data_IF_616698727918
#
_entry.id   IF_616698727918
#
_cell.length_a   1.000
_cell.length_b   1.000
_cell.length_c   1.000
_cell.angle_alpha   90.00
_cell.angle_beta   90.00
_cell.angle_gamma   90.00
#
_symmetry.space_group_name_H-M   'P 1'
#
loop_
_entity.id
_entity.type
_entity.pdbx_description
1 polymer ?
#
# COMPACT_ATOMS: atom_id res chain seq x y z
N UNK A 1 -54.17 1.10 -23.38
CA UNK A 1 -53.23 0.79 -22.50
C UNK A 1 -52.01 0.48 -23.56
N UNK A 2 -50.85 0.98 -23.07
CA UNK A 2 -49.71 0.89 -24.15
C UNK A 2 -48.75 -0.29 -22.86
N UNK A 3 -48.19 -0.93 -23.20
CA UNK A 3 -47.07 -1.74 -22.40
C UNK A 3 -46.06 -1.80 -23.85
N UNK A 4 -45.14 -1.08 -23.95
CA UNK A 4 -43.44 -1.55 -23.37
C UNK A 4 -43.04 -2.39 -23.80
N UNK A 5 -42.08 -2.54 -24.72
CA UNK A 5 -41.16 -1.91 -25.25
C UNK A 5 -40.16 -2.50 -23.93
N UNK A 6 -39.71 -3.55 -24.30
CA UNK A 6 -38.91 -4.47 -23.28
C UNK A 6 -38.03 -4.79 -24.81
N UNK A 7 -37.07 -3.77 -25.41
CA UNK A 7 -35.85 -3.80 -26.28
C UNK A 7 -34.86 -4.22 -25.10
N UNK A 8 -34.44 -5.31 -24.91
CA UNK A 8 -33.29 -5.94 -24.23
C UNK A 8 -31.80 -5.64 -25.11
N UNK A 9 -31.16 -4.53 -24.72
CA UNK A 9 -29.78 -4.01 -25.15
C UNK A 9 -29.00 -5.11 -24.98
N UNK A 10 -28.70 -5.89 -25.95
CA UNK A 10 -27.66 -6.97 -25.75
C UNK A 10 -26.39 -5.89 -25.96
N UNK A 11 -25.72 -5.88 -24.56
CA UNK A 11 -24.54 -5.39 -24.04
C UNK A 11 -23.58 -6.09 -24.97
N UNK A 12 -23.16 -5.35 -26.22
CA UNK A 12 -22.45 -5.86 -27.47
C UNK A 12 -20.70 -6.18 -26.42
N UNK A 13 -21.09 -7.80 -26.11
CA UNK A 13 -19.55 -7.70 -25.58
C UNK A 13 -18.44 -7.47 -26.59
N UNK A 14 -17.84 -6.10 -26.30
CA UNK A 14 -16.60 -5.95 -27.06
C UNK A 14 -15.59 -7.08 -27.00
N UNK A 15 -15.15 -7.90 -28.25
CA UNK A 15 -14.42 -9.03 -28.17
C UNK A 15 -13.08 -8.30 -28.54
N UNK A 16 -12.05 -8.57 -27.54
CA UNK A 16 -10.87 -7.51 -27.97
C UNK A 16 -10.07 -8.55 -28.03
N UNK A 17 -9.23 -7.91 -28.92
CA UNK A 17 -8.25 -8.89 -30.24
C UNK A 17 -6.80 -7.84 -29.81
N UNK A 18 -5.62 -8.95 -29.46
CA UNK A 18 -4.44 -8.46 -29.01
C UNK A 18 -3.54 -7.90 -30.08
N UNK A 19 -3.62 -8.56 -31.24
CA UNK A 19 -2.68 -8.70 -32.66
C UNK A 19 -4.17 -8.29 -33.77
N UNK A 20 -3.43 -7.48 -34.67
CA UNK A 20 -3.86 -7.58 -35.80
C UNK A 20 -3.63 -8.66 -36.81
N UNK A 21 -5.10 -8.81 -37.46
CA UNK A 21 -5.53 -9.06 -38.16
C UNK A 21 -4.72 -9.46 -39.83
N UNK A 22 -3.70 -10.34 -40.14
CA UNK A 22 -2.75 -10.16 -41.44
C UNK A 22 -3.39 -10.70 -42.66
N UNK A 23 -4.72 -10.99 -42.84
CA UNK A 23 -5.19 -11.48 -43.97
C UNK A 23 -5.66 -10.60 -44.70
N UNK A 24 -5.47 -10.60 -46.38
CA UNK A 24 -5.60 -9.47 -47.01
C UNK A 24 -6.76 -9.66 -47.45
N UNK A 25 -7.79 -10.43 -47.10
CA UNK A 25 -9.21 -10.34 -47.64
C UNK A 25 -9.96 -9.21 -46.39
N UNK A 26 -9.38 -9.06 -45.18
CA UNK A 26 -10.08 -8.25 -44.14
C UNK A 26 -9.49 -7.06 -44.62
N UNK A 27 -8.75 -6.47 -45.12
CA UNK A 27 -8.11 -5.30 -45.12
C UNK A 27 -9.11 -4.13 -45.55
N UNK A 28 -9.94 -4.61 -46.54
CA UNK A 28 -10.87 -3.48 -46.75
C UNK A 28 -12.18 -3.48 -45.47
N UNK A 29 -12.27 -4.47 -44.14
CA UNK A 29 -13.40 -4.92 -42.89
C UNK A 29 -12.63 -3.54 -42.38
N UNK A 30 -11.33 -3.94 -41.93
CA UNK A 30 -10.45 -3.18 -40.97
C UNK A 30 -10.27 -2.00 -42.00
N UNK A 31 -9.88 -1.03 -42.66
CA UNK A 31 -10.04 0.29 -43.04
C UNK A 31 -11.51 0.97 -42.95
N UNK A 32 -12.35 0.03 -42.96
CA UNK A 32 -13.76 0.88 -42.35
C UNK A 32 -13.79 0.54 -40.77
N UNK A 33 -13.02 0.58 -39.61
CA UNK A 33 -13.37 0.79 -38.58
C UNK A 33 -12.37 1.67 -38.32
N UNK A 34 -12.84 2.60 -37.34
CA UNK A 34 -12.09 3.97 -36.55
C UNK A 34 -11.13 3.45 -35.94
N UNK A 35 -11.12 2.17 -35.38
CA UNK A 35 -9.95 1.95 -33.69
C UNK A 35 -8.81 2.01 -34.79
N UNK A 36 -8.64 0.62 -35.74
CA UNK A 36 -7.71 0.14 -36.99
C UNK A 36 -7.07 1.56 -37.54
N UNK A 37 -8.09 2.34 -38.20
CA UNK A 37 -7.35 3.44 -38.36
C UNK A 37 -6.70 4.58 -37.48
N UNK A 38 -7.15 4.51 -36.34
CA UNK A 38 -6.45 5.26 -35.32
C UNK A 38 -4.80 4.66 -35.31
N UNK A 39 -5.02 3.24 -35.25
CA UNK A 39 -3.96 2.52 -34.64
C UNK A 39 -2.97 3.12 -35.39
N UNK A 40 -3.06 2.67 -36.93
CA UNK A 40 -2.42 3.29 -38.26
C UNK A 40 -1.93 4.48 -38.22
N UNK A 41 -2.46 5.21 -37.83
CA UNK A 41 -2.44 6.94 -37.81
C UNK A 41 -1.45 6.65 -36.80
N UNK A 42 -1.50 6.65 -35.71
CA UNK A 42 -0.53 6.54 -34.81
C UNK A 42 0.84 5.85 -34.58
N UNK A 43 1.17 4.79 -35.34
CA UNK A 43 1.89 3.92 -35.48
C UNK A 43 2.99 5.25 -36.60
N UNK A 44 2.59 5.89 -37.69
CA UNK A 44 2.91 6.27 -38.39
C UNK A 44 3.47 8.07 -37.76
N UNK A 45 2.77 8.13 -36.52
CA UNK A 45 3.20 9.30 -35.72
C UNK A 45 4.58 9.04 -35.58
N UNK A 46 4.43 8.12 -34.36
CA UNK A 46 5.53 7.32 -33.79
C UNK A 46 6.65 7.68 -34.86
N UNK A 47 6.53 6.98 -36.02
CA UNK A 47 7.62 6.37 -36.93
C UNK A 47 8.32 7.71 -37.38
N UNK A 48 7.62 8.49 -37.78
CA UNK A 48 7.58 9.67 -38.42
C UNK A 48 8.23 11.11 -37.36
N UNK A 49 8.24 10.68 -36.00
CA UNK A 49 9.06 11.56 -35.13
C UNK A 49 10.24 10.57 -34.74
N UNK A 50 10.18 9.37 -34.63
CA UNK A 50 11.43 8.41 -34.10
C UNK A 50 12.40 9.19 -35.42
N UNK A 51 12.15 9.20 -36.81
CA UNK A 51 12.72 9.34 -38.23
C UNK A 51 13.33 10.95 -38.12
N UNK A 52 12.50 11.86 -37.34
CA UNK A 52 12.50 12.79 -36.72
C UNK A 52 13.93 12.91 -36.18
N UNK A 53 13.94 12.09 -34.92
CA UNK A 53 14.88 11.95 -33.84
C UNK A 53 16.09 12.31 -34.73
N UNK A 54 16.97 13.43 -34.54
CA UNK A 54 18.06 12.82 -34.84
C UNK A 54 19.61 12.16 -33.87
N UNK A 55 19.78 11.03 -34.00
CA UNK A 55 20.96 9.94 -33.10
C UNK A 55 22.73 10.12 -33.55
N UNK A 56 22.67 9.90 -32.92
CA UNK A 56 24.73 9.97 -33.53
C UNK A 56 25.01 8.22 -34.55
N UNK A 57 23.73 7.26 -34.38
CA UNK A 57 24.16 6.10 -35.03
C UNK A 57 23.04 6.24 -36.27
N UNK A 58 22.46 7.10 -36.93
CA UNK A 58 21.43 7.10 -37.80
C UNK A 58 21.52 7.88 -39.39
N UNK A 59 21.56 7.80 -40.41
CA UNK A 59 22.37 8.77 -41.23
C UNK A 59 21.31 9.76 -40.93
N UNK A 60 22.11 11.26 -41.34
CA UNK A 60 20.75 12.45 -41.37
C UNK A 60 19.93 11.97 -42.29
N UNK A 61 18.78 12.81 -42.25
CA UNK A 61 17.66 13.06 -43.57
C UNK A 61 18.16 14.38 -43.91
N UNK A 62 17.59 13.96 -45.70
CA UNK A 62 18.45 15.30 -46.12
C UNK A 62 16.62 15.87 -46.28
N UNK A 63 17.54 17.69 -46.68
CA UNK A 63 16.33 18.78 -46.19
C UNK A 63 15.14 18.68 -47.32
N UNK A 64 15.03 17.74 -48.24
CA UNK A 64 13.77 17.04 -49.24
C UNK A 64 12.80 16.45 -48.08
N UNK A 65 13.46 15.17 -47.35
CA UNK A 65 12.65 14.45 -46.85
C UNK A 65 12.14 14.97 -45.39
N UNK A 66 13.10 15.82 -44.48
CA UNK A 66 12.50 16.67 -44.11
C UNK A 66 11.17 17.37 -43.93
N UNK A 67 11.10 18.24 -44.55
CA UNK A 67 9.49 18.40 -45.22
C UNK A 67 8.49 17.56 -45.80
N UNK A 68 8.96 16.66 -46.14
CA UNK A 68 7.81 15.05 -46.71
C UNK A 68 7.52 15.00 -45.36
N UNK A 69 8.58 14.54 -44.39
CA UNK A 69 7.86 14.39 -42.90
C UNK A 69 7.56 15.05 -42.04
N UNK A 70 7.74 16.19 -42.07
CA UNK A 70 6.76 17.31 -41.52
C UNK A 70 5.28 17.03 -42.68
N UNK A 71 5.34 17.51 -43.74
CA UNK A 71 3.86 17.57 -44.32
C UNK A 71 3.21 15.82 -44.00
N UNK A 72 4.01 15.12 -43.89
CA UNK A 72 3.30 13.62 -43.87
C UNK A 72 2.54 13.69 -41.76
N UNK A 73 2.90 14.68 -41.29
CA UNK A 73 2.81 14.47 -39.42
C UNK A 73 1.66 15.25 -40.03
N UNK A 74 1.63 16.65 -40.52
CA UNK A 74 0.29 17.61 -40.15
C UNK A 74 -0.47 16.93 -41.31
N UNK A 75 -0.72 16.04 -41.92
CA UNK A 75 -1.53 15.20 -43.12
C UNK A 75 -2.26 14.31 -41.78
N UNK A 76 -1.34 13.17 -40.72
CA UNK A 76 -1.67 12.81 -40.07
C UNK A 76 -2.45 13.20 -38.74
N UNK A 77 -2.31 14.14 -38.19
CA UNK A 77 -2.64 15.11 -37.12
C UNK A 77 -4.12 15.87 -37.47
N UNK A 78 -3.70 16.02 -38.80
CA UNK A 78 -5.40 16.73 -39.46
C UNK A 78 -6.55 15.74 -39.96
N UNK A 79 -6.12 14.39 -39.92
CA UNK A 79 -7.23 13.05 -40.37
C UNK A 79 -7.70 12.62 -38.60
N UNK A 80 -7.02 12.62 -37.56
CA UNK A 80 -7.20 11.95 -36.63
C UNK A 80 -8.81 12.52 -35.79
N UNK A 81 -9.17 13.93 -36.04
CA UNK A 81 -9.65 14.77 -35.56
C UNK A 81 -11.33 13.93 -36.12
N UNK A 82 -11.46 13.55 -37.31
CA UNK A 82 -12.41 13.07 -37.96
C UNK A 82 -12.74 11.65 -37.81
N UNK A 83 -12.41 10.91 -36.83
CA UNK A 83 -12.04 9.54 -36.30
C UNK A 83 -12.93 9.39 -34.83
N UNK A 84 -14.43 9.09 -35.30
CA UNK A 84 -14.71 8.61 -34.34
C UNK A 84 -14.57 7.37 -33.51
N UNK A 85 -14.95 7.54 -31.92
CA UNK A 85 -15.90 8.57 -30.91
C UNK A 85 -15.00 9.14 -30.35
N UNK A 86 -14.74 10.99 -30.55
CA UNK A 86 -14.01 11.60 -29.15
C UNK A 86 -13.25 12.09 -30.57
N UNK A 87 -12.95 12.07 -31.78
CA UNK A 87 -11.19 12.11 -32.24
C UNK A 87 -10.68 13.29 -32.59
N UNK A 88 -11.33 14.62 -31.54
CA UNK A 88 -10.63 15.72 -31.59
C UNK A 88 -9.69 15.67 -30.49
N UNK A 89 -11.13 14.78 -29.19
CA UNK A 89 -9.92 14.85 -27.74
C UNK A 89 -8.42 13.61 -27.81
N UNK A 90 -9.05 12.29 -29.11
CA UNK A 90 -8.16 11.85 -28.98
C UNK A 90 -6.61 12.33 -29.90
N UNK A 91 -7.31 13.00 -30.78
CA UNK A 91 -5.92 14.16 -31.34
C UNK A 91 -5.26 14.77 -30.59
N UNK A 92 -6.10 15.49 -29.49
CA UNK A 92 -4.84 16.10 -28.61
C UNK A 92 -4.33 15.13 -27.38
N UNK A 93 -4.89 14.21 -27.07
CA UNK A 93 -4.15 13.24 -26.09
C UNK A 93 -2.89 12.60 -26.93
N UNK A 94 -3.19 12.02 -27.78
CA UNK A 94 -1.85 11.70 -28.94
C UNK A 94 -0.65 12.83 -29.31
N UNK A 95 -1.16 14.39 -29.23
CA UNK A 95 -0.41 15.33 -29.23
C UNK A 95 0.89 15.14 -28.14
N UNK A 96 0.27 15.50 -26.83
CA UNK A 96 0.68 15.38 -25.48
C UNK A 96 1.14 14.45 -25.59
N UNK A 97 0.62 13.03 -26.30
CA UNK A 97 1.84 11.93 -25.81
C UNK A 97 3.31 12.15 -26.82
N UNK A 98 3.14 12.85 -27.56
CA UNK A 98 4.12 12.53 -28.99
C UNK A 98 4.89 13.81 -28.25
N UNK A 99 4.62 14.95 -27.43
CA UNK A 99 5.37 15.40 -26.47
C UNK A 99 6.03 15.37 -25.26
N UNK A 100 5.41 14.37 -24.76
CA UNK A 100 5.97 13.88 -23.79
C UNK A 100 6.58 12.64 -24.20
N UNK A 101 7.20 12.41 -24.89
CA UNK A 101 7.61 11.00 -25.72
C UNK A 101 9.20 11.87 -26.08
N UNK A 102 9.11 12.88 -26.44
CA UNK A 102 10.42 14.11 -27.10
C UNK A 102 10.96 14.76 -25.83
N UNK A 103 10.33 14.83 -24.95
CA UNK A 103 11.04 15.20 -23.28
C UNK A 103 11.57 13.86 -22.91
N UNK A 104 11.08 13.09 -22.99
CA UNK A 104 11.70 11.86 -22.58
C UNK A 104 12.75 11.10 -23.07
N UNK A 105 12.94 11.30 -24.54
CA UNK A 105 14.17 11.35 -25.54
C UNK A 105 15.07 12.12 -24.93
N UNK A 106 14.48 13.42 -24.89
CA UNK A 106 16.01 14.67 -24.17
C UNK A 106 16.21 14.07 -22.88
N UNK A 107 15.61 13.81 -22.22
CA UNK A 107 16.16 13.55 -20.67
C UNK A 107 17.09 12.09 -20.50
N UNK A 108 16.74 11.03 -21.56
CA UNK A 108 17.50 10.08 -21.62
C UNK A 108 19.04 10.77 -22.34
N UNK A 109 19.07 11.24 -23.68
CA UNK A 109 20.15 11.92 -24.23
C UNK A 109 21.14 12.84 -22.99
N UNK A 110 20.79 13.25 -22.07
CA UNK A 110 21.06 14.39 -20.65
C UNK A 110 21.73 13.45 -20.00
N UNK A 111 21.82 11.83 -20.53
CA UNK A 111 22.23 10.88 -19.45
C UNK A 111 20.90 10.43 -17.86
N UNK A 112 20.06 10.45 -18.19
CA UNK A 112 18.90 10.32 -17.62
C UNK A 112 19.09 10.73 -15.89
N UNK A 113 19.25 12.21 -15.87
CA UNK A 113 19.36 12.73 -14.67
C UNK A 113 17.93 12.73 -13.79
N UNK A 114 18.70 12.75 -12.30
CA UNK A 114 17.49 12.39 -11.66
C UNK A 114 16.59 13.58 -11.80
N UNK A 115 15.33 12.51 -11.70
CA UNK A 115 14.04 13.93 -11.51
C UNK A 115 13.74 14.32 -10.35
N UNK A 116 14.35 14.30 -9.12
CA UNK A 116 13.99 13.88 -7.46
C UNK A 116 14.39 15.45 -7.61
N UNK A 117 13.88 16.13 -7.04
CA UNK A 117 14.19 17.35 -5.93
C UNK A 117 14.69 16.90 -4.79
N UNK A 118 15.64 16.92 -4.30
CA UNK A 118 15.74 16.90 -3.01
C UNK A 118 15.46 17.92 -2.37
N UNK A 119 14.58 17.57 -1.22
CA UNK A 119 13.61 18.23 -0.29
C UNK A 119 14.44 19.84 -0.06
N UNK A 120 13.60 20.44 -0.79
CA UNK A 120 14.58 21.80 -0.83
C UNK A 120 13.94 22.76 0.26
N UNK A 121 13.94 21.92 1.56
CA UNK A 121 13.82 22.87 3.01
C UNK A 121 14.89 23.93 2.67
N UNK A 122 15.07 24.88 2.22
CA UNK A 122 16.00 25.48 2.32
C UNK A 122 15.66 26.07 3.77
N UNK A 123 16.67 26.12 4.85
CA UNK A 123 16.68 26.28 5.77
C UNK A 123 16.25 27.32 6.04
N UNK A 124 16.14 28.54 5.13
CA UNK A 124 15.57 29.54 5.37
C UNK A 124 14.49 29.77 5.09
N UNK A 125 13.18 28.73 4.07
CA UNK A 125 11.80 28.75 4.40
C UNK A 125 11.74 28.27 5.84
N UNK A 126 12.48 27.29 6.15
CA UNK A 126 11.73 27.08 7.83
C UNK A 126 12.12 27.68 8.71
N UNK A 127 12.94 28.79 8.42
CA UNK A 127 13.07 30.09 9.45
C UNK A 127 12.33 31.02 8.99
N UNK A 128 12.04 31.44 7.58
CA UNK A 128 11.18 32.89 7.38
C UNK A 128 9.78 32.33 7.44
N UNK A 129 8.73 30.88 7.77
CA UNK A 129 7.80 31.62 7.81
C UNK A 129 7.75 32.41 9.52
N UNK A 130 7.33 33.76 9.60
CA UNK A 130 7.09 34.68 10.50
C UNK A 130 6.34 33.47 11.38
N UNK A 131 7.15 33.47 12.82
CA UNK A 131 6.14 33.47 14.21
C UNK A 131 5.31 33.97 14.14
N UNK A 132 3.86 33.36 13.55
CA UNK A 132 2.59 33.72 14.06
C UNK A 132 3.07 33.51 15.34
N UNK A 133 2.60 34.75 16.23
CA UNK A 133 2.37 34.72 17.71
C UNK A 133 1.86 33.59 18.36
N UNK A 134 2.53 32.83 18.88
CA UNK A 134 2.51 31.63 19.80
C UNK A 134 1.14 32.98 21.08
N UNK A 135 -0.27 32.56 20.39
CA UNK A 135 -1.39 33.16 20.94
C UNK A 135 -1.65 31.54 22.00
N UNK A 136 -1.21 31.74 23.12
CA UNK A 136 -0.84 30.84 24.04
C UNK A 136 -1.72 29.48 24.02
N UNK A 137 -0.92 28.07 25.19
CA UNK A 137 -2.09 27.44 25.42
C UNK A 137 -2.80 26.46 24.68
N UNK A 138 -2.78 25.45 24.83
CA UNK A 138 -3.47 24.06 24.49
C UNK A 138 -2.83 22.94 23.79
N UNK A 139 -2.84 21.87 24.57
CA UNK A 139 -2.66 20.43 23.76
C UNK A 139 -3.62 19.87 23.02
N UNK A 140 -3.14 19.51 21.70
CA UNK A 140 -3.95 19.46 20.50
C UNK A 140 -4.74 19.97 19.84
N UNK A 141 -4.20 19.92 18.65
CA UNK A 141 -4.65 20.54 17.39
C UNK A 141 -5.64 19.53 16.72
N UNK A 142 -6.40 19.14 17.33
CA UNK A 142 -7.87 18.83 15.90
C UNK A 142 -7.35 18.69 14.73
N UNK A 143 -7.25 18.31 14.06
CA UNK A 143 -7.11 18.41 12.43
C UNK A 143 -8.74 18.08 12.32
N UNK A 144 -9.24 19.15 11.70
CA UNK A 144 -9.97 19.75 11.22
C UNK A 144 -10.46 19.43 9.42
N UNK A 145 -10.83 18.11 9.31
CA UNK A 145 -11.58 18.11 7.63
C UNK A 145 -12.63 18.25 7.22
N UNK A 146 -12.57 17.81 5.59
CA UNK A 146 -13.92 18.60 5.62
C UNK A 146 -15.53 17.50 5.65
N UNK A 147 -15.09 16.40 6.50
CA UNK A 147 -16.03 15.01 6.98
C UNK A 147 -15.84 15.40 8.59
N UNK A 148 -17.04 14.97 9.21
CA UNK A 148 -16.84 15.21 10.87
C UNK A 148 -16.43 13.49 10.91
N UNK A 149 -16.88 12.34 10.24
CA UNK A 149 -16.67 11.17 10.50
C UNK A 149 -15.07 11.25 10.20
N UNK A 150 -14.36 12.39 9.07
CA UNK A 150 -12.69 12.15 8.71
C UNK A 150 -12.34 12.92 10.14
N UNK A 151 -13.19 14.18 10.14
CA UNK A 151 -12.21 14.65 11.23
C UNK A 151 -12.21 13.72 12.61
N UNK A 152 -13.63 13.15 13.08
CA UNK A 152 -13.50 11.80 14.10
C UNK A 152 -12.09 10.98 14.00
N UNK A 153 -11.91 10.41 12.70
CA UNK A 153 -11.28 9.03 12.75
C UNK A 153 -10.02 9.91 13.00
N UNK A 154 -9.10 10.87 12.22
CA UNK A 154 -7.76 11.34 12.33
C UNK A 154 -7.66 11.95 13.38
N UNK A 155 -8.52 11.94 14.12
CA UNK A 155 -8.41 12.62 16.09
C UNK A 155 -8.50 11.30 16.68
N UNK A 156 -8.82 10.29 16.57
CA UNK A 156 -9.00 9.34 16.80
C UNK A 156 -7.38 8.64 17.61
N UNK A 157 -6.87 9.22 18.85
CA UNK A 157 -5.35 8.87 19.11
C UNK A 157 -4.18 9.68 18.31
N UNK A 158 -3.16 9.49 19.09
CA UNK A 158 -2.24 10.22 18.85
C UNK A 158 -1.80 9.15 17.42
N UNK A 159 -0.73 9.79 16.71
CA UNK A 159 -0.25 8.84 15.67
C UNK A 159 1.54 9.05 16.41
N UNK A 160 1.78 8.80 17.73
CA UNK A 160 3.08 8.89 18.25
C UNK A 160 3.12 7.46 18.21
N UNK A 161 4.87 7.63 17.92
CA UNK A 161 5.02 6.13 18.13
C UNK A 161 5.04 4.78 19.83
N UNK A 162 5.01 5.96 20.56
CA UNK A 162 4.57 5.81 21.71
C UNK A 162 3.59 5.41 22.14
N UNK A 163 2.30 5.61 21.37
CA UNK A 163 0.99 5.72 21.77
C UNK A 163 0.84 4.00 20.74
N UNK A 164 1.42 3.95 19.97
CA UNK A 164 1.25 2.64 19.04
C UNK A 164 2.02 1.97 19.73
N UNK A 165 3.06 1.88 20.68
CA UNK A 165 4.38 0.85 21.37
C UNK A 165 3.34 0.27 22.41
N UNK A 166 2.78 1.61 23.26
CA UNK A 166 1.31 1.28 24.79
C UNK A 166 0.55 0.49 24.20
N UNK A 167 -0.04 0.23 22.90
CA UNK A 167 -1.40 -0.47 22.67
C UNK A 167 -0.77 -1.67 22.17
N UNK A 168 0.42 -2.13 21.72
CA UNK A 168 1.07 -2.92 21.74
C UNK A 168 1.55 -4.26 22.99
N UNK A 169 2.22 -3.29 23.90
CA UNK A 169 1.73 -3.91 25.29
C UNK A 169 0.49 -3.84 25.77
N UNK A 170 0.14 -3.17 26.09
CA UNK A 170 -1.49 -2.99 26.90
C UNK A 170 -2.58 -4.23 26.33
N UNK A 171 -2.50 -4.88 25.25
CA UNK A 171 -3.30 -6.12 24.42
C UNK A 171 -2.99 -7.27 24.90
N UNK A 172 -1.84 -7.56 25.25
CA UNK A 172 -1.58 -9.06 25.62
C UNK A 172 -1.35 -9.08 27.75
N UNK A 173 -2.43 -9.57 28.16
CA UNK A 173 -2.02 -10.62 29.27
C UNK A 173 -0.99 -10.69 29.96
N UNK A 174 -0.51 -10.95 30.87
CA UNK A 174 0.77 -11.41 31.20
C UNK A 174 0.25 -13.05 31.34
N UNK A 175 1.05 -13.41 30.91
CA UNK A 175 0.80 -14.98 31.14
C UNK A 175 0.00 -15.55 32.69
N UNK A 176 0.53 -15.08 33.63
CA UNK A 176 0.36 -15.28 35.08
C UNK A 176 -0.92 -15.26 35.63
N UNK A 177 -1.10 -13.90 34.94
CA UNK A 177 -2.58 -13.34 35.11
C UNK A 177 -3.67 -14.01 34.33
N UNK A 178 -3.29 -14.31 32.88
CA UNK A 178 -4.18 -14.92 32.45
C UNK A 178 -4.63 -16.63 32.71
N UNK A 179 -3.95 -16.77 33.76
CA UNK A 179 -3.64 -18.55 33.97
C UNK A 179 -4.18 -18.90 35.50
N UNK A 180 -4.63 -17.93 35.86
CA UNK A 180 -4.99 -17.02 37.80
C UNK A 180 -6.33 -17.79 37.30
N UNK A 181 -6.96 -17.91 36.86
CA UNK A 181 -8.00 -18.35 37.32
C UNK A 181 -8.69 -19.75 36.87
N UNK A 182 -7.81 -20.32 36.03
CA UNK A 182 -7.58 -22.32 36.12
C UNK A 182 -6.93 -22.70 37.66
N UNK A 183 -6.12 -21.52 38.10
CA UNK A 183 -5.79 -22.15 39.29
C UNK A 183 -7.03 -21.83 40.48
N UNK A 184 -7.41 -20.95 40.67
CA UNK A 184 -8.72 -20.76 41.57
C UNK A 184 -9.82 -21.59 41.23
N UNK A 185 -10.08 -21.77 40.03
CA UNK A 185 -10.94 -23.23 39.34
C UNK A 185 -10.66 -24.67 39.86
N UNK A 186 -9.10 -24.51 40.38
CA UNK A 186 -8.52 -25.84 40.70
C UNK A 186 -8.56 -26.03 42.65
N UNK A 187 -9.30 -24.88 43.18
CA UNK A 187 -8.95 -24.96 44.75
C UNK A 187 -10.36 -25.37 45.03
N UNK A 188 -10.35 -27.03 45.74
CA UNK A 188 -11.90 -27.41 46.33
C UNK A 188 -12.63 -26.40 47.37
N UNK A 189 -12.20 -24.91 47.51
CA UNK A 189 -12.84 -24.45 48.69
C UNK A 189 -13.79 -23.88 47.61
N UNK A 190 -13.85 -23.66 46.48
CA UNK A 190 -14.67 -22.98 45.38
C UNK A 190 -15.99 -23.15 44.66
N UNK A 191 -15.91 -24.23 45.30
CA UNK A 191 -17.54 -25.17 45.12
C UNK A 191 -17.67 -25.34 43.28
N UNK A 192 -17.05 -24.86 42.56
CA UNK A 192 -17.36 -24.87 41.16
C UNK A 192 -17.71 -26.20 40.43
N UNK A 193 -18.61 -26.53 40.26
CA UNK A 193 -19.24 -27.62 38.90
C UNK A 193 -18.37 -27.29 38.47
N UNK A 194 -17.92 -29.05 37.68
CA UNK A 194 -16.82 -29.40 36.51
C UNK A 194 -17.09 -29.02 35.36
N UNK A 195 -18.24 -28.39 35.07
CA UNK A 195 -19.12 -28.29 33.58
C UNK A 195 -18.20 -26.94 33.22
N UNK A 196 -18.23 -25.97 34.42
CA UNK A 196 -18.21 -24.36 34.39
C UNK A 196 -16.38 -24.42 34.58
N UNK A 197 -15.59 -24.94 34.73
CA UNK A 197 -14.44 -24.89 35.04
C UNK A 197 -13.77 -24.56 33.54
N UNK A 198 -12.96 -23.24 33.58
CA UNK A 198 -12.10 -22.65 32.52
C UNK A 198 -11.38 -23.66 31.34
N UNK A 199 -11.04 -24.69 32.01
CA UNK A 199 -10.00 -25.76 30.99
C UNK A 199 -10.84 -26.59 30.00
N UNK A 200 -12.37 -26.40 30.31
CA UNK A 200 -13.52 -27.03 29.60
C UNK A 200 -13.63 -26.11 28.25
N UNK A 201 -13.46 -25.22 28.83
CA UNK A 201 -13.37 -23.89 27.45
C UNK A 201 -12.26 -24.22 26.58
N UNK A 202 -12.89 -24.52 25.28
CA UNK A 202 -11.79 -24.18 24.43
C UNK A 202 -11.16 -23.43 23.60
N UNK A 203 -11.78 -22.08 24.04
CA UNK A 203 -11.65 -20.62 23.57
C UNK A 203 -10.46 -20.25 24.32
N UNK A 204 -10.53 -20.44 25.47
CA UNK A 204 -9.93 -19.93 26.40
C UNK A 204 -8.34 -20.99 27.03
N UNK A 205 -8.65 -22.10 26.51
CA UNK A 205 -7.27 -23.25 26.33
C UNK A 205 -6.68 -23.05 25.56
N UNK A 206 -7.25 -22.65 23.91
CA UNK A 206 -6.52 -22.36 22.56
C UNK A 206 -5.77 -20.99 22.80
N UNK A 207 -6.28 -19.85 23.71
CA UNK A 207 -5.13 -18.82 23.80
C UNK A 207 -4.48 -19.13 25.10
N UNK A 208 -4.54 -19.65 26.19
CA UNK A 208 -3.69 -20.06 26.74
C UNK A 208 -2.74 -20.86 26.00
N UNK A 209 -2.63 -22.10 25.79
CA UNK A 209 -1.74 -22.50 25.02
C UNK A 209 -1.39 -21.49 23.72
N UNK A 210 -1.73 -20.33 23.13
CA UNK A 210 -1.03 -19.74 22.19
C UNK A 210 -0.01 -18.64 23.12
N UNK A 211 -0.47 -18.16 23.83
CA UNK A 211 0.33 -17.74 25.45
C UNK A 211 1.78 -18.24 25.82
N UNK A 212 1.22 -19.02 26.03
CA UNK A 212 2.25 -20.68 27.35
C UNK A 212 3.36 -20.31 25.76
N UNK A 213 3.04 -20.95 24.47
CA UNK A 213 3.90 -20.74 23.26
C UNK A 213 4.90 -19.70 23.20
N UNK A 214 4.56 -18.76 23.18
CA UNK A 214 5.25 -17.38 22.86
C UNK A 214 6.69 -17.09 24.31
N UNK A 215 6.17 -17.51 25.28
CA UNK A 215 6.60 -17.36 26.82
C UNK A 215 7.67 -18.85 27.57
N UNK A 216 6.92 -19.72 27.10
CA UNK A 216 7.72 -20.81 28.09
C UNK A 216 7.50 -22.08 26.84
N UNK A 217 7.77 -22.49 26.15
CA UNK A 217 7.72 -23.89 24.92
C UNK A 217 7.76 -25.07 25.98
N UNK A 218 8.74 -24.76 27.43
CA UNK A 218 8.59 -26.27 28.36
C UNK A 218 7.03 -26.55 28.59
N UNK A 219 6.52 -26.03 28.51
CA UNK A 219 4.99 -26.00 29.90
C UNK A 219 4.38 -26.40 28.50
N UNK A 220 4.23 -26.73 27.22
CA UNK A 220 3.44 -27.20 26.13
C UNK A 220 3.79 -28.68 26.15
N UNK A 221 5.19 -28.86 26.00
CA UNK A 221 5.44 -30.83 27.01
C UNK A 221 4.99 -30.91 27.57
N UNK A 222 4.61 -30.29 28.95
CA UNK A 222 3.82 -30.80 30.08
C UNK A 222 1.98 -31.03 29.60
N UNK A 223 1.77 -29.96 29.16
CA UNK A 223 0.18 -30.12 28.43
C UNK A 223 0.04 -31.59 27.40
N UNK A 224 1.12 -31.87 26.53
CA UNK A 224 1.16 -32.78 25.57
C UNK A 224 1.27 -34.33 26.54
N UNK A 225 1.75 -34.11 27.52
CA UNK A 225 1.90 -35.35 28.24
C UNK A 225 0.61 -36.30 28.40
N UNK A 226 0.47 -37.66 28.74
CA UNK A 226 -0.80 -37.78 28.74
C UNK A 226 -1.82 -38.24 29.48
N UNK A 227 -1.13 -37.55 30.61
CA UNK A 227 -2.11 -37.02 31.92
C UNK A 227 -2.61 -35.70 31.95
N UNK A 228 -1.82 -34.77 31.23
CA UNK A 228 -1.10 -33.53 31.87
C UNK A 228 -2.35 -32.65 30.83
N UNK A 229 -3.15 -32.09 31.93
CA UNK A 229 -3.95 -31.07 31.21
C UNK A 229 -3.49 -30.02 31.44
N UNK A 230 -3.81 -28.55 30.60
CA UNK A 230 -3.87 -27.18 31.46
C UNK A 230 -3.53 -26.63 32.67
N UNK A 231 -4.03 -27.33 33.55
CA UNK A 231 -3.66 -27.91 35.51
C UNK A 231 -2.09 -28.09 35.61
N UNK A 232 -1.94 -28.94 34.86
CA UNK A 232 -0.32 -29.17 35.19
C UNK A 232 0.71 -28.14 34.75
N UNK A 233 0.48 -27.74 33.89
CA UNK A 233 0.92 -27.07 32.73
C UNK A 233 1.04 -25.86 34.13
N UNK A 234 -0.31 -24.97 34.57
CA UNK A 234 -0.49 -24.15 35.63
C UNK A 234 0.36 -24.20 36.67
N UNK A 235 -0.39 -25.43 37.07
CA UNK A 235 0.84 -25.71 38.66
C UNK A 235 2.09 -25.74 38.90
N UNK A 236 2.69 -26.02 37.20
CA UNK A 236 4.41 -26.22 37.17
C UNK A 236 4.88 -24.40 37.13
N UNK A 237 3.92 -23.85 36.94
CA UNK A 237 4.30 -22.29 36.28
C UNK A 237 4.20 -21.71 37.95
N UNK A 238 3.24 -22.03 38.54
CA UNK A 238 3.58 -21.14 39.73
C UNK A 238 3.90 -21.76 40.95
N UNK A 239 4.65 -23.08 40.70
CA UNK A 239 5.54 -23.93 41.68
C UNK A 239 6.60 -23.50 41.20
N UNK A 240 7.32 -22.91 40.13
CA UNK A 240 8.47 -22.35 39.48
C UNK A 240 8.41 -20.68 40.17
N UNK A 241 7.67 -19.99 40.17
CA UNK A 241 7.33 -18.59 40.46
C UNK A 241 7.46 -18.96 42.33
N UNK A 242 6.78 -19.66 42.58
CA UNK A 242 7.04 -19.99 44.23
C UNK A 242 8.54 -20.36 44.80
N UNK A 243 9.32 -20.86 43.77
CA UNK A 243 10.54 -21.80 44.05
C UNK A 243 11.92 -20.97 43.67
N UNK A 244 11.18 -19.49 43.33
CA UNK A 244 12.43 -18.72 42.57
C UNK A 244 13.02 -17.92 43.90
N UNK A 245 14.01 -17.85 44.27
CA UNK A 245 14.69 -16.64 45.22
C UNK A 245 15.23 -15.61 44.37
N UNK A 246 14.82 -14.31 44.98
CA UNK A 246 14.73 -13.23 44.74
C UNK A 246 16.61 -12.83 44.23
N UNK A 247 16.92 -13.05 42.98
CA UNK A 247 18.49 -12.58 42.54
C UNK A 247 18.03 -12.16 41.03
N UNK A 248 17.08 -12.11 40.30
CA UNK A 248 16.75 -11.13 39.30
C UNK A 248 16.81 -9.65 39.40
N UNK A 249 17.19 -8.87 40.44
CA UNK A 249 16.28 -7.69 40.65
C UNK A 249 17.93 -6.74 40.67
N UNK A 250 18.95 -7.52 40.92
CA UNK A 250 20.20 -6.28 40.89
C UNK A 250 21.02 -6.25 39.37
N UNK A 251 20.48 -7.24 38.43
CA UNK A 251 21.24 -7.44 37.06
C UNK A 251 20.57 -5.94 36.23
N UNK A 252 19.39 -5.75 36.94
CA UNK A 252 18.99 -4.24 35.85
C UNK A 252 19.68 -2.97 35.81
N UNK A 253 20.17 -3.43 36.88
CA UNK A 253 21.11 -1.61 37.36
C UNK A 253 22.87 -1.54 37.31
N UNK A 254 23.02 -2.63 36.08
CA UNK A 254 24.20 -2.65 35.77
C UNK A 254 24.28 -2.46 34.49
N UNK A 255 23.28 -2.13 33.76
CA UNK A 255 23.37 -1.78 32.51
C UNK A 255 22.74 -0.12 31.81
N UNK A 256 23.11 0.19 32.80
CA UNK A 256 22.36 2.07 32.28
C UNK A 256 23.33 2.66 33.03
N UNK A 257 24.91 2.21 32.72
CA UNK A 257 26.03 3.70 33.23
C UNK A 257 27.13 3.51 31.99
N UNK A 258 26.90 3.12 30.85
CA UNK A 258 27.86 3.23 29.87
C UNK A 258 27.02 3.37 28.73
N UNK A 259 26.62 4.84 28.61
CA UNK A 259 26.97 6.14 27.61
C UNK A 259 26.79 7.66 27.91
N UNK A 260 27.54 8.09 28.39
CA UNK A 260 27.63 9.82 28.34
C UNK A 260 28.58 10.11 27.69
N UNK A 261 28.80 10.90 26.79
CA UNK A 261 29.81 11.41 25.64
C UNK A 261 30.66 12.58 26.56
N UNK A 262 31.32 12.25 26.95
CA UNK A 262 32.36 13.49 27.29
C UNK A 262 32.70 14.31 25.98
N UNK A 263 32.81 16.02 26.11
CA UNK A 263 33.03 16.81 25.17
C UNK A 263 32.44 17.37 24.01
#
# INVERSE_FOLDING_TARGET
>A
MGEGGGGGAEELREVYFAKFLTSPKLIQLQLRDGYFRRHVLVQLLIFLQAVSTESKNMPALSAAQRKEVEALHKRCMGLLPGIQPGGARFAKAVLTMLEREEHWIKWKASGCVPFDKAASISRAEAEGTRKRKASGGGTGKRMQLGNASLTRLWNMGGNSLEDIARKTQDVTPTLEEYLKPVLVDMDPAEGIEEEYKKKNDKVYSWKALRLMAKKDVGLLSKVSAPNGGLEAAVTSLFDSLKGAPAESAEQESALDKVDKPDA
#
